data_IF_552481363247
#
_entry.id   IF_552481363247
#
_cell.length_a   1.000
_cell.length_b   1.000
_cell.length_c   1.000
_cell.angle_alpha   90.00
_cell.angle_beta   90.00
_cell.angle_gamma   90.00
#
_symmetry.space_group_name_H-M   'P 1'
#
loop_
_entity.id
_entity.type
_entity.pdbx_description
1 polymer ?
#
# COMPACT_ATOMS: atom_id res chain seq x y z
N UNK A 1 -5.09 -11.60 -6.43
CA UNK A 1 -5.10 -10.55 -5.49
C UNK A 1 -5.78 -10.41 -4.19
N UNK A 2 -5.53 -10.50 -2.65
CA UNK A 2 -6.71 -10.40 -1.72
C UNK A 2 -7.28 -9.20 -1.47
N UNK A 3 -8.46 -9.08 -2.04
CA UNK A 3 -9.21 -7.48 -1.50
C UNK A 3 -9.39 -7.47 -0.55
N UNK A 4 -9.76 -8.19 0.31
CA UNK A 4 -9.84 -8.53 1.73
C UNK A 4 -9.13 -8.07 2.87
N UNK A 5 -7.82 -8.87 2.29
CA UNK A 5 -6.78 -8.47 2.98
C UNK A 5 -5.97 -6.69 2.30
N UNK A 6 -6.56 -6.77 1.73
CA UNK A 6 -6.19 -5.19 1.18
C UNK A 6 -7.20 -3.93 1.43
N UNK A 7 -8.00 -4.38 1.75
CA UNK A 7 -9.33 -3.57 2.69
C UNK A 7 -9.11 -3.39 4.07
N UNK A 8 -8.79 -4.03 4.60
CA UNK A 8 -8.43 -4.50 6.41
C UNK A 8 -6.47 -4.08 5.96
N UNK A 9 -5.95 -3.68 5.11
CA UNK A 9 -4.66 -2.98 5.44
C UNK A 9 -4.97 -1.50 5.24
N UNK A 10 -5.69 -1.14 4.29
CA UNK A 10 -6.12 0.09 4.02
C UNK A 10 -6.55 1.09 5.17
N UNK A 11 -7.75 0.28 6.27
CA UNK A 11 -8.58 0.40 6.82
C UNK A 11 -7.75 0.75 7.91
N UNK A 12 -6.59 1.56 8.35
CA UNK A 12 -5.95 2.32 9.01
C UNK A 12 -5.23 3.78 8.21
N UNK A 13 -5.18 4.70 9.09
CA UNK A 13 -4.86 6.02 8.89
C UNK A 13 -3.31 6.01 8.59
N UNK A 14 -2.70 5.46 9.62
CA UNK A 14 -0.50 5.28 9.71
C UNK A 14 -0.25 4.82 8.54
N UNK A 15 -0.93 3.24 7.79
CA UNK A 15 -0.89 2.71 7.16
C UNK A 15 -1.09 3.08 5.66
N UNK A 16 -2.28 3.83 5.79
CA UNK A 16 -1.84 5.00 4.42
C UNK A 16 -1.58 5.96 4.45
N UNK A 17 -0.99 6.40 5.34
CA UNK A 17 0.07 7.25 5.39
C UNK A 17 1.75 7.26 4.66
N UNK A 18 1.75 5.80 5.24
CA UNK A 18 3.10 5.47 4.43
C UNK A 18 2.89 4.78 3.08
N UNK A 19 1.73 4.40 2.51
CA UNK A 19 1.47 4.38 1.50
C UNK A 19 1.65 5.74 0.43
N UNK A 20 1.11 6.50 0.82
CA UNK A 20 1.21 8.33 0.58
C UNK A 20 2.84 8.81 0.40
N UNK A 21 3.69 8.57 1.64
CA UNK A 21 5.06 8.62 1.43
C UNK A 21 5.76 7.80 0.51
N UNK A 22 5.62 6.61 0.54
CA UNK A 22 5.91 5.85 -0.21
C UNK A 22 5.77 6.40 -1.76
N UNK A 23 4.52 7.17 -2.34
CA UNK A 23 4.24 7.07 -3.64
C UNK A 23 5.64 8.22 -4.13
N UNK A 24 6.01 8.94 -2.96
CA UNK A 24 6.94 10.18 -3.39
C UNK A 24 8.30 9.84 -2.57
N UNK A 25 8.59 8.71 -2.70
CA UNK A 25 9.86 8.75 -1.47
C UNK A 25 11.14 9.61 -1.32
N UNK A 26 11.29 10.58 -2.83
CA UNK A 26 12.71 11.44 -2.90
C UNK A 26 11.85 12.55 -2.12
N UNK A 27 10.65 13.26 -2.06
CA UNK A 27 9.77 14.38 -1.49
C UNK A 27 9.82 14.20 0.36
N UNK A 28 9.73 12.46 0.75
CA UNK A 28 9.19 12.20 2.11
C UNK A 28 10.34 11.90 2.84
N UNK A 29 11.35 11.30 2.15
CA UNK A 29 12.22 10.81 3.10
C UNK A 29 14.08 11.17 2.75
N UNK A 30 14.91 11.35 3.58
CA UNK A 30 16.12 11.84 3.36
C UNK A 30 16.67 10.76 2.69
N UNK A 31 18.28 10.83 2.97
CA UNK A 31 19.74 9.42 2.22
C UNK A 31 19.25 8.35 2.81
N UNK A 32 19.57 7.86 2.36
CA UNK A 32 19.46 5.88 2.86
C UNK A 32 20.57 5.61 3.04
N UNK A 33 20.58 4.46 4.29
CA UNK A 33 21.84 3.74 4.43
C UNK A 33 22.47 3.10 3.60
N UNK A 34 23.97 3.27 3.11
CA UNK A 34 24.79 2.81 2.34
C UNK A 34 24.33 3.60 0.54
N UNK A 35 23.67 4.60 0.93
CA UNK A 35 24.13 5.46 -0.33
C UNK A 35 22.91 4.64 -1.36
N UNK A 36 21.54 3.71 -0.68
CA UNK A 36 20.53 2.92 -1.41
C UNK A 36 19.72 3.93 -2.29
N UNK A 37 19.12 4.15 -3.27
CA UNK A 37 18.89 4.78 -4.49
C UNK A 37 17.44 4.82 -3.78
N UNK A 38 16.87 5.84 -2.97
CA UNK A 38 15.79 6.32 -2.46
C UNK A 38 14.47 6.00 -3.50
N UNK A 39 14.28 5.74 -4.58
CA UNK A 39 13.22 5.53 -5.66
C UNK A 39 13.16 3.90 -5.58
N UNK A 40 14.43 3.56 -5.38
CA UNK A 40 14.08 1.76 -5.69
C UNK A 40 13.15 1.21 -4.52
N UNK A 41 13.28 2.32 -3.65
CA UNK A 41 12.72 1.93 -1.74
C UNK A 41 13.48 2.23 -0.63
N UNK A 42 12.47 2.53 0.42
CA UNK A 42 12.88 2.87 2.01
C UNK A 42 12.99 2.04 2.52
N UNK A 43 14.22 2.49 3.41
CA UNK A 43 14.67 1.66 4.81
C UNK A 43 13.52 1.58 5.69
N UNK A 44 13.38 0.69 6.60
CA UNK A 44 12.54 0.42 7.36
C UNK A 44 12.48 0.97 8.82
N UNK A 45 13.67 1.68 9.05
CA UNK A 45 14.45 2.58 9.78
C UNK A 45 13.79 4.17 9.47
N UNK A 46 13.94 4.33 8.00
CA UNK A 46 13.41 5.87 7.52
C UNK A 46 11.76 5.99 7.95
N UNK A 47 11.33 4.47 7.11
CA UNK A 47 9.63 4.55 7.80
C UNK A 47 9.51 4.66 9.31
N UNK A 48 10.05 4.41 10.23
CA UNK A 48 10.20 4.31 11.69
C UNK A 48 10.20 5.94 11.86
N UNK A 49 10.84 7.09 12.05
CA UNK A 49 11.61 7.59 11.83
C UNK A 49 10.55 8.79 11.46
N UNK A 50 9.28 8.56 10.30
CA UNK A 50 8.11 9.70 10.21
C UNK A 50 7.05 9.14 11.51
N UNK A 51 7.02 7.78 12.01
CA UNK A 51 6.03 7.96 12.74
C UNK A 51 6.39 7.81 14.40
N UNK A 52 5.29 8.39 14.92
CA UNK A 52 5.55 8.53 16.75
C UNK A 52 5.28 6.70 16.98
N UNK A 53 5.72 5.51 16.42
CA UNK A 53 5.28 4.40 16.62
C UNK A 53 6.26 3.89 17.31
N UNK A 54 6.47 2.40 17.80
CA UNK A 54 7.43 1.44 17.76
C UNK A 54 7.67 0.61 16.90
N UNK A 55 8.86 0.32 16.90
CA UNK A 55 9.54 -0.16 15.83
C UNK A 55 8.59 -1.56 15.34
N UNK A 56 8.04 -2.30 16.76
CA UNK A 56 7.49 -3.80 16.62
C UNK A 56 6.02 -3.59 15.60
N UNK A 57 5.33 -2.10 16.36
CA UNK A 57 4.19 -1.60 14.81
C UNK A 57 4.62 -1.53 13.74
N UNK A 58 5.59 -0.78 13.45
CA UNK A 58 5.73 -0.33 12.24
C UNK A 58 6.44 -1.67 11.43
N UNK A 59 6.97 -2.49 11.86
CA UNK A 59 7.48 -3.70 11.25
C UNK A 59 6.13 -4.72 10.96
N UNK A 60 5.21 -4.63 12.06
CA UNK A 60 3.60 -5.17 11.41
C UNK A 60 2.98 -4.59 10.72
N UNK A 61 3.05 -3.28 10.43
CA UNK A 61 1.89 -2.10 9.28
C UNK A 61 2.86 -2.73 7.90
N UNK A 62 3.99 -3.04 8.01
CA UNK A 62 4.25 -3.18 6.94
C UNK A 62 4.79 -4.45 6.32
N UNK A 63 4.19 -5.35 7.05
CA UNK A 63 4.30 -6.84 7.04
C UNK A 63 2.44 -7.19 5.96
N UNK A 64 1.56 -6.05 6.98
CA UNK A 64 0.42 -6.20 6.65
C UNK A 64 -0.15 -6.03 5.10
N UNK A 65 0.78 -4.56 4.92
CA UNK A 65 0.80 -3.95 3.67
C UNK A 65 1.43 -4.77 2.58
N UNK A 66 2.63 -5.47 2.73
CA UNK A 66 3.41 -6.31 1.68
C UNK A 66 2.34 -7.59 1.63
N UNK A 67 1.81 -8.21 3.06
CA UNK A 67 0.84 -9.60 2.58
C UNK A 67 -0.12 -9.06 1.95
N UNK A 68 -0.72 -7.64 1.89
CA UNK A 68 -1.79 -7.54 0.97
C UNK A 68 -1.42 -7.26 -0.48
N UNK A 69 0.20 -6.89 -0.60
CA UNK A 69 0.12 -7.00 -1.78
C UNK A 69 0.55 -5.52 -2.28
N UNK A 70 0.32 -4.43 -0.99
CA UNK A 70 0.42 -3.20 -1.68
C UNK A 70 1.74 -2.66 -1.33
N UNK A 71 2.80 -3.40 -1.17
CA UNK A 71 4.25 -3.43 -0.87
C UNK A 71 4.98 -4.37 -1.30
N UNK A 72 6.26 -3.91 -2.32
CA UNK A 72 7.10 -4.93 -2.17
C UNK A 72 8.24 -4.69 -1.05
N UNK A 73 9.31 -5.94 -1.00
CA UNK A 73 10.16 -5.48 -0.42
C UNK A 73 11.48 -5.99 -0.73
N UNK A 74 12.82 -5.46 -0.43
CA UNK A 74 14.14 -6.01 -1.06
C UNK A 74 15.01 -6.01 0.27
N UNK A 75 15.86 -6.74 -0.13
CA UNK A 75 17.00 -7.06 1.23
C UNK A 75 18.53 -6.99 0.69
N UNK A 76 18.95 -6.20 1.21
CA UNK A 76 20.28 -5.66 0.76
C UNK A 76 21.33 -5.33 2.22
N UNK A 77 22.40 -6.61 2.37
CA UNK A 77 23.38 -6.79 4.07
C UNK A 77 22.01 -7.03 4.89
N UNK A 78 22.05 -5.93 5.90
CA UNK A 78 21.60 -6.37 6.78
C UNK A 78 19.99 -5.27 6.95
N UNK A 79 19.80 -4.30 5.52
CA UNK A 79 18.65 -3.56 5.69
C UNK A 79 17.64 -3.93 4.48
N UNK A 80 16.41 -3.93 5.35
CA UNK A 80 15.10 -4.05 4.25
C UNK A 80 14.38 -2.96 3.87
N UNK A 81 14.44 -2.95 2.58
CA UNK A 81 14.05 -1.11 1.72
C UNK A 81 12.64 -1.82 1.46
N UNK A 82 11.32 -1.22 1.49
CA UNK A 82 9.86 -1.32 1.34
C UNK A 82 9.77 -0.66 0.22
N UNK A 83 8.94 -0.26 -0.97
CA UNK A 83 8.44 0.03 -2.20
C UNK A 83 6.82 -0.30 -2.41
N UNK A 84 6.45 0.57 -2.93
CA UNK A 84 5.07 0.43 -3.43
C UNK A 84 5.02 -0.23 -4.67
N UNK A 85 3.87 -0.98 -4.49
CA UNK A 85 3.46 -1.80 -5.93
C UNK A 85 2.82 -1.17 -6.68
N UNK A 86 3.24 -0.38 -7.76
CA UNK A 86 1.45 0.27 -8.11
C UNK A 86 0.75 -0.65 -9.22
N UNK A 87 1.49 -1.88 -9.39
CA UNK A 87 0.78 -2.50 -10.47
C UNK A 87 -0.40 -3.20 -9.73
N UNK A 88 -0.06 -3.82 -8.93
CA UNK A 88 -0.97 -4.09 -8.02
C UNK A 88 -2.40 -3.18 -7.24
N UNK A 89 -1.60 -1.68 -6.94
CA UNK A 89 -2.81 -0.81 -6.87
C UNK A 89 -3.69 -0.45 -7.43
N UNK A 90 -3.22 -0.05 -9.09
CA UNK A 90 -3.79 -0.12 -9.98
C UNK A 90 -4.68 -1.44 -10.24
N UNK A 91 -4.17 -2.41 -10.56
CA UNK A 91 -5.17 -3.51 -10.39
C UNK A 91 -6.40 -3.45 -9.29
N UNK A 92 -5.66 -3.47 -8.58
CA UNK A 92 -6.69 -3.03 -7.09
C UNK A 92 -7.70 -1.85 -7.50
N UNK A 93 -7.28 -1.10 -7.71
CA UNK A 93 -7.95 0.14 -7.90
C UNK A 93 -9.29 0.11 -9.26
N UNK A 94 -8.63 -0.77 -10.48
CA UNK A 94 -9.83 -0.79 -11.36
C UNK A 94 -10.64 -2.15 -11.48
N UNK A 95 -9.94 -3.11 -10.25
CA UNK A 95 -11.17 -4.19 -10.39
C UNK A 95 -12.22 -3.99 -9.20
N UNK A 96 -11.78 -2.98 -7.80
CA UNK A 96 -12.91 -2.56 -7.48
C UNK A 96 -13.75 -1.90 -7.36
N UNK A 97 -13.28 -0.63 -7.91
CA UNK A 97 -13.86 0.46 -8.89
C UNK A 97 -15.21 -0.34 -9.57
N UNK A 98 -14.87 -1.55 -10.80
CA UNK A 98 -15.82 -2.09 -11.41
C UNK A 98 -16.72 -2.37 -10.21
N UNK A 99 -16.48 -3.63 -9.53
CA UNK A 99 -17.29 -4.53 -8.70
C UNK A 99 -18.34 -3.35 -7.86
N UNK A 100 -17.87 -2.18 -7.25
CA UNK A 100 -18.33 -1.06 -6.89
C UNK A 100 -19.50 -0.68 -7.41
N UNK A 101 -19.36 -0.49 -9.07
CA UNK A 101 -20.04 0.28 -9.89
C UNK A 101 -20.85 -0.87 -10.36
N UNK A 102 -20.69 -1.95 -10.25
CA UNK A 102 -21.82 -3.40 -10.63
C UNK A 102 -23.07 -3.46 -9.49
N UNK A 103 -22.44 -3.41 -8.37
CA UNK A 103 -23.05 -3.09 -7.28
C UNK A 103 -24.33 -2.24 -6.67
N UNK A 104 -24.05 -0.85 -7.39
CA UNK A 104 -24.70 0.04 -7.47
C UNK A 104 -25.79 0.04 -8.56
N UNK A 105 -25.80 -1.17 -9.84
CA UNK A 105 -26.42 -1.63 -10.44
C UNK A 105 -27.22 -2.55 -10.12
N UNK A 106 -28.22 -3.09 -9.79
CA UNK A 106 -29.17 -4.19 -9.06
C UNK A 106 -30.30 -3.74 -10.21
N UNK A 107 -30.64 -4.88 -10.56
CA UNK A 107 -32.34 -5.41 -10.83
C UNK A 107 -33.14 -5.13 -10.84
N UNK A 108 -33.52 -3.94 -11.76
CA UNK A 108 -34.82 -3.54 -11.37
C UNK A 108 -35.28 -2.66 -12.61
N UNK A 109 -34.93 -2.51 -13.61
CA UNK A 109 -35.17 -1.67 -15.02
C UNK A 109 -35.87 -3.24 -15.54
N UNK A 110 -37.00 -3.61 -15.42
CA UNK A 110 -37.97 -4.19 -16.25
C UNK A 110 -39.07 -3.61 -16.07
N UNK A 111 -39.29 -2.36 -17.40
CA UNK A 111 -40.16 -2.26 -18.22
C UNK A 111 -41.10 -3.33 -18.69
N UNK A 112 -42.56 -3.10 -17.32
CA UNK A 112 -43.41 -4.09 -17.70
C UNK A 112 -43.77 -4.13 -19.22
N UNK A 113 -43.76 -5.57 -20.06
CA UNK A 113 -44.00 -5.18 -21.24
C UNK A 113 -45.43 -4.50 -21.67
N UNK A 114 -45.39 -4.14 -22.74
CA UNK A 114 -46.51 -4.03 -23.18
C UNK A 114 -46.82 -5.03 -24.28
#
# INVERSE_FOLDING_TARGET
>A
MDVEAILKALANPVRRDILLWLKDPATHFGPQPEGYPVEKGVCVTRILEKTDLSQSTVSTYLAMLQRAGLLTSHRVGQWTFYRRDEALINEFMSTFGKQLCQMLVKRGDYPNGD
#
